data_IF_174879650572
#
_entry.id   IF_174879650572
#
_cell.length_a   1.000
_cell.length_b   1.000
_cell.length_c   1.000
_cell.angle_alpha   90.00
_cell.angle_beta   90.00
_cell.angle_gamma   90.00
#
_symmetry.space_group_name_H-M   'P 1'
#
loop_
_entity.id
_entity.type
_entity.pdbx_description
1 polymer ?
#
# COMPACT_ATOMS: atom_id res chain seq x y z
N UNK A 1 -86.55 61.60 -1.13
CA UNK A 1 -86.66 61.53 0.16
C UNK A 1 -86.89 60.58 0.87
N UNK A 2 -86.26 59.85 1.94
CA UNK A 2 -84.62 59.74 2.01
C UNK A 2 -84.06 59.14 0.57
N UNK A 3 -83.28 58.14 0.91
CA UNK A 3 -82.59 57.75 2.06
C UNK A 3 -80.72 57.36 1.51
N UNK A 4 -79.81 56.96 2.21
CA UNK A 4 -78.96 56.64 1.43
C UNK A 4 -78.18 55.12 2.46
N UNK A 5 -77.30 54.34 1.34
CA UNK A 5 -76.49 52.99 2.17
C UNK A 5 -75.61 53.24 0.84
N UNK A 6 -74.25 53.52 1.26
CA UNK A 6 -73.48 53.55 0.34
C UNK A 6 -72.12 51.90 0.64
N UNK A 7 -72.28 51.34 -0.59
CA UNK A 7 -71.45 50.20 -0.11
C UNK A 7 -70.11 50.08 -0.98
N UNK A 8 -69.22 50.57 -0.03
CA UNK A 8 -67.70 50.64 -0.12
C UNK A 8 -67.29 49.11 -0.63
N UNK A 9 -66.77 49.09 -1.62
CA UNK A 9 -66.19 47.79 -2.25
C UNK A 9 -64.49 47.97 -2.36
N UNK A 10 -64.12 47.11 -0.79
CA UNK A 10 -63.04 47.33 -0.55
C UNK A 10 -62.49 45.77 -1.44
N UNK A 11 -62.08 46.16 -2.66
CA UNK A 11 -61.30 44.56 -2.82
C UNK A 11 -59.76 44.95 -2.28
N UNK A 12 -59.40 43.86 -1.41
CA UNK A 12 -58.10 43.80 -1.41
C UNK A 12 -56.88 43.58 -2.21
N UNK A 13 -55.93 44.67 -2.43
CA UNK A 13 -55.09 44.26 -3.65
C UNK A 13 -53.96 42.98 -3.36
N UNK A 14 -54.29 41.96 -3.88
CA UNK A 14 -53.66 40.75 -3.17
C UNK A 14 -52.63 40.46 -4.42
N UNK A 15 -51.40 41.52 -3.79
CA UNK A 15 -50.26 41.52 -4.89
C UNK A 15 -49.53 40.13 -4.31
N UNK A 16 -49.84 39.04 -5.39
CA UNK A 16 -48.79 37.81 -5.12
C UNK A 16 -47.92 38.64 -5.73
N UNK A 17 -46.73 38.33 -4.99
CA UNK A 17 -45.17 38.34 -4.79
C UNK A 17 -45.43 37.30 -5.35
N UNK A 18 -44.91 36.39 -6.57
CA UNK A 18 -44.74 35.81 -7.09
C UNK A 18 -42.86 35.79 -6.95
N UNK A 19 -42.65 35.31 -5.83
CA UNK A 19 -41.24 34.94 -5.59
C UNK A 19 -40.90 33.95 -7.07
N UNK A 20 -40.45 34.80 -8.02
CA UNK A 20 -39.55 33.58 -8.51
C UNK A 20 -38.06 33.47 -7.81
N UNK A 21 -38.54 31.73 -7.70
CA UNK A 21 -37.52 30.77 -7.00
C UNK A 21 -36.39 30.33 -8.21
N UNK A 22 -35.48 31.73 -8.66
CA UNK A 22 -34.51 31.55 -9.49
C UNK A 22 -33.67 30.61 -8.94
N UNK A 23 -33.69 29.29 -9.53
CA UNK A 23 -33.24 28.39 -9.65
C UNK A 23 -31.38 28.15 -10.26
N UNK A 24 -30.85 29.15 -9.23
CA UNK A 24 -29.53 29.57 -9.58
C UNK A 24 -28.72 28.03 -9.31
N UNK A 25 -28.44 27.26 -10.57
CA UNK A 25 -27.71 25.65 -10.98
C UNK A 25 -25.86 26.45 -10.72
N UNK A 26 -25.69 25.88 -9.72
CA UNK A 26 -24.28 26.52 -9.51
C UNK A 26 -23.26 26.13 -11.09
N UNK A 27 -22.87 27.67 -11.20
CA UNK A 27 -21.83 27.17 -12.57
C UNK A 27 -20.75 26.58 -12.10
N UNK A 28 -20.39 25.61 -13.50
CA UNK A 28 -19.38 25.29 -13.67
C UNK A 28 -18.37 26.19 -13.83
N UNK A 29 -17.64 25.99 -12.40
CA UNK A 29 -16.62 26.64 -11.74
C UNK A 29 -14.91 25.93 -12.89
N UNK A 30 -14.37 26.70 -14.14
CA UNK A 30 -13.15 25.56 -14.03
C UNK A 30 -12.08 26.42 -13.71
N UNK A 31 -11.03 26.00 -13.20
CA UNK A 31 -9.62 25.79 -12.74
C UNK A 31 -8.67 26.19 -14.11
N UNK A 32 -8.25 27.30 -14.52
CA UNK A 32 -7.36 27.65 -15.63
C UNK A 32 -5.58 27.40 -15.22
N UNK A 33 -4.85 26.50 -15.84
CA UNK A 33 -3.33 25.49 -15.67
C UNK A 33 -3.46 24.33 -16.35
N UNK A 34 -4.33 23.80 -16.12
CA UNK A 34 -4.19 22.27 -16.70
C UNK A 34 -3.98 22.11 -18.20
N UNK A 35 -3.25 21.52 -19.06
CA UNK A 35 -3.49 20.82 -20.36
C UNK A 35 -3.53 19.47 -20.35
N UNK A 36 -4.10 19.14 -21.32
CA UNK A 36 -3.98 17.49 -21.91
C UNK A 36 -3.37 17.15 -22.89
N UNK A 37 -2.75 16.23 -23.20
CA UNK A 37 -1.29 16.19 -24.50
C UNK A 37 -1.18 14.43 -24.55
N UNK A 38 -0.98 13.71 -25.61
CA UNK A 38 -1.34 12.50 -25.41
C UNK A 38 0.09 11.93 -25.89
N UNK A 39 0.65 11.41 -25.20
CA UNK A 39 1.79 10.81 -24.90
C UNK A 39 2.51 9.34 -25.97
N UNK A 40 0.97 9.27 -25.78
CA UNK A 40 1.28 7.31 -26.68
C UNK A 40 -0.34 7.81 -27.40
N UNK A 41 -0.05 7.29 -28.52
CA UNK A 41 -1.31 6.45 -28.96
C UNK A 41 -1.81 5.16 -29.51
N UNK A 42 -2.42 3.74 -28.88
CA UNK A 42 -1.85 2.92 -29.17
C UNK A 42 -3.11 2.42 -30.32
N UNK A 43 -3.65 2.97 -30.99
CA UNK A 43 -4.72 3.05 -32.04
C UNK A 43 -3.49 3.21 -33.53
N UNK A 44 -2.18 3.97 -33.13
CA UNK A 44 -1.35 4.16 -34.55
C UNK A 44 -0.41 3.03 -34.18
N UNK A 45 -0.21 2.23 -33.09
CA UNK A 45 0.69 0.89 -32.61
C UNK A 45 0.74 -0.25 -33.08
N UNK A 46 -0.04 0.12 -34.25
CA UNK A 46 -0.19 -1.74 -35.20
C UNK A 46 1.36 -2.06 -35.17
N UNK A 47 1.07 -3.45 -34.53
CA UNK A 47 2.35 -4.77 -34.80
C UNK A 47 2.34 -4.90 -36.24
N UNK A 48 3.26 -5.12 -37.57
CA UNK A 48 3.69 -5.01 -38.81
C UNK A 48 2.74 -6.60 -38.76
N UNK A 49 1.29 -7.06 -39.55
CA UNK A 49 0.74 -7.87 -40.05
C UNK A 49 -0.47 -8.14 -38.75
N UNK A 50 -0.26 -7.33 -37.86
CA UNK A 50 -1.48 -7.37 -36.43
C UNK A 50 -2.75 -6.96 -36.97
N UNK A 51 -3.86 -7.56 -36.82
CA UNK A 51 -5.19 -7.15 -37.01
C UNK A 51 -5.38 -6.10 -35.89
N UNK A 52 -6.62 -5.35 -36.05
CA UNK A 52 -7.06 -4.05 -34.57
C UNK A 52 -7.32 -4.90 -32.97
N UNK A 53 -7.36 -6.29 -33.17
CA UNK A 53 -7.70 -7.08 -32.03
C UNK A 53 -6.52 -6.98 -31.06
N UNK A 54 -5.14 -6.94 -31.80
CA UNK A 54 -3.76 -7.31 -30.98
C UNK A 54 -3.16 -5.72 -30.55
N UNK A 55 -4.01 -4.38 -30.69
CA UNK A 55 -3.58 -3.53 -30.20
C UNK A 55 -4.05 -3.45 -28.29
N UNK A 56 -3.33 -2.57 -27.93
CA UNK A 56 -3.40 -2.67 -26.32
C UNK A 56 -4.42 -1.34 -25.84
N UNK A 57 -5.53 -1.96 -24.85
CA UNK A 57 -6.54 -1.31 -24.22
C UNK A 57 -6.34 -0.49 -23.22
N UNK A 58 -5.83 0.55 -22.97
CA UNK A 58 -5.38 1.39 -21.59
C UNK A 58 -6.84 1.19 -20.59
N UNK A 59 -6.53 0.15 -19.63
CA UNK A 59 -7.88 0.46 -18.54
C UNK A 59 -7.15 1.37 -16.85
N UNK A 60 -6.22 1.41 -16.09
CA UNK A 60 -5.45 2.11 -15.62
C UNK A 60 -4.12 2.05 -15.78
N UNK A 61 -3.46 2.60 -14.61
CA UNK A 61 -2.01 3.26 -14.81
C UNK A 61 -1.45 3.38 -13.54
N UNK A 62 -0.45 2.95 -12.99
CA UNK A 62 0.29 3.38 -12.02
C UNK A 62 2.14 2.86 -12.22
N UNK A 63 2.65 3.78 -11.66
CA UNK A 63 4.10 3.99 -11.52
C UNK A 63 4.42 2.56 -10.54
N UNK A 64 5.75 1.90 -10.98
CA UNK A 64 6.23 1.26 -10.07
C UNK A 64 7.45 2.29 -9.42
N UNK A 65 7.48 1.96 -8.45
CA UNK A 65 8.40 2.76 -7.08
C UNK A 65 9.95 2.44 -6.94
N UNK A 66 10.03 1.17 -6.64
CA UNK A 66 11.37 0.34 -6.95
C UNK A 66 11.94 0.67 -8.71
N UNK A 67 11.45 0.34 -9.58
CA UNK A 67 11.89 -0.24 -10.89
C UNK A 67 11.95 1.29 -11.22
N UNK A 68 12.63 1.95 -11.09
CA UNK A 68 12.90 3.60 -11.54
C UNK A 68 12.56 3.69 -13.52
N UNK A 69 11.68 4.71 -14.07
CA UNK A 69 11.34 4.64 -15.04
C UNK A 69 10.44 3.35 -15.79
N UNK A 70 9.58 3.08 -14.86
CA UNK A 70 8.35 1.97 -15.37
C UNK A 70 7.38 2.24 -15.04
N UNK A 71 6.12 2.28 -15.97
CA UNK A 71 4.96 2.58 -15.58
C UNK A 71 4.13 1.10 -15.82
N UNK A 72 3.42 0.72 -15.46
CA UNK A 72 2.57 -0.69 -14.86
C UNK A 72 0.93 0.03 -15.98
N UNK A 73 0.56 -0.74 -16.91
CA UNK A 73 -0.63 -1.14 -17.22
C UNK A 73 -1.41 -2.14 -17.81
N UNK A 74 -2.50 -1.99 -17.04
CA UNK A 74 -3.50 -2.75 -17.38
C UNK A 74 -4.51 -2.98 -19.08
N UNK A 75 -4.85 -3.58 -19.34
CA UNK A 75 -5.38 -3.99 -20.39
C UNK A 75 -6.71 -4.94 -19.72
N UNK A 76 -7.37 -4.70 -18.83
CA UNK A 76 -8.69 -5.09 -18.69
C UNK A 76 -9.70 -6.07 -19.81
N UNK A 77 -9.88 -5.77 -20.35
CA UNK A 77 -10.11 -5.87 -22.30
C UNK A 77 -9.55 -7.24 -22.23
N UNK A 78 -8.39 -7.62 -22.71
CA UNK A 78 -7.46 -8.59 -22.69
C UNK A 78 -7.06 -9.51 -21.76
N UNK A 79 -7.34 -8.91 -20.05
CA UNK A 79 -6.73 -10.04 -19.18
C UNK A 79 -5.27 -9.68 -18.70
N UNK A 80 -4.60 -8.88 -19.43
CA UNK A 80 -3.29 -8.84 -19.73
C UNK A 80 -2.36 -7.34 -19.02
N UNK A 81 -1.32 -7.77 -18.31
CA UNK A 81 -0.82 -6.13 -17.93
C UNK A 81 0.82 -6.29 -18.70
N UNK A 82 1.13 -5.06 -18.92
CA UNK A 82 2.48 -4.79 -19.13
C UNK A 82 3.48 -3.34 -18.97
N UNK A 83 4.36 -3.90 -18.72
CA UNK A 83 5.34 -2.54 -18.56
C UNK A 83 5.39 -1.67 -19.65
N UNK A 84 4.93 0.22 -19.27
CA UNK A 84 5.99 0.66 -19.85
C UNK A 84 6.90 1.86 -19.76
N UNK A 85 8.11 2.18 -20.89
CA UNK A 85 9.17 3.09 -20.35
C UNK A 85 8.87 3.86 -20.35
N UNK A 86 9.36 4.93 -19.30
CA UNK A 86 9.37 6.11 -19.15
C UNK A 86 10.30 7.10 -19.90
N UNK A 87 10.48 8.05 -20.08
CA UNK A 87 9.36 9.24 -20.12
C UNK A 87 8.60 8.39 -21.29
N UNK A 88 7.70 8.98 -20.94
CA UNK A 88 6.55 8.38 -22.49
C UNK A 88 6.35 9.01 -23.67
N UNK A 89 6.50 8.56 -24.44
CA UNK A 89 6.30 8.87 -25.88
C UNK A 89 5.91 7.69 -27.20
N UNK A 90 5.81 7.92 -27.99
CA UNK A 90 5.08 6.88 -29.27
C UNK A 90 5.92 5.82 -29.22
N UNK A 91 6.82 5.90 -29.11
CA UNK A 91 8.42 4.81 -29.07
C UNK A 91 8.68 4.09 -28.00
N UNK A 92 7.62 4.65 -26.54
CA UNK A 92 8.20 4.11 -25.42
C UNK A 92 7.87 2.38 -25.53
N UNK A 93 8.91 1.69 -25.22
CA UNK A 93 8.98 0.51 -24.82
C UNK A 93 7.77 -0.24 -24.38
N UNK A 94 7.22 -1.03 -24.85
CA UNK A 94 5.90 -1.82 -23.91
C UNK A 94 6.06 -3.23 -24.10
N UNK A 95 6.48 -3.70 -22.89
CA UNK A 95 6.79 -5.41 -22.75
C UNK A 95 5.47 -5.72 -21.46
N UNK A 96 5.48 -7.27 -22.08
CA UNK A 96 4.28 -8.24 -21.66
C UNK A 96 5.02 -8.45 -19.90
N UNK A 97 3.83 -7.95 -19.08
CA UNK A 97 4.43 -8.65 -17.71
C UNK A 97 3.67 -9.93 -17.16
N UNK A 98 2.21 -9.78 -16.97
CA UNK A 98 1.78 -11.05 -17.19
C UNK A 98 0.29 -10.86 -17.87
N UNK A 99 -0.41 -12.09 -17.80
CA UNK A 99 -1.66 -12.47 -18.91
C UNK A 99 -0.87 -12.53 -20.30
N UNK A 100 -0.47 -13.60 -20.98
CA UNK A 100 0.07 -14.05 -21.82
C UNK A 100 -0.92 -15.03 -22.38
N UNK A 101 -1.62 -15.72 -21.52
CA UNK A 101 -2.23 -16.70 -21.52
C UNK A 101 -3.65 -16.03 -22.05
N UNK A 102 -4.45 -17.45 -22.57
CA UNK A 102 -5.93 -17.01 -22.73
C UNK A 102 -7.10 -16.33 -21.53
N UNK A 103 -7.74 -15.62 -22.05
CA UNK A 103 -8.52 -15.32 -20.53
C UNK A 103 -9.08 -16.14 -19.92
N UNK A 104 -8.73 -16.84 -18.74
CA UNK A 104 -9.48 -17.91 -17.59
C UNK A 104 -8.48 -17.72 -16.38
N UNK A 105 -8.31 -18.88 -15.97
CA UNK A 105 -7.68 -18.93 -14.53
C UNK A 105 -6.50 -19.70 -14.33
N UNK A 106 -5.41 -19.60 -14.61
CA UNK A 106 -3.78 -20.42 -13.92
C UNK A 106 -3.07 -18.97 -13.94
N UNK A 107 -2.15 -20.24 -12.60
CA UNK A 107 -1.18 -19.56 -12.33
C UNK A 107 0.42 -20.12 -13.10
N UNK A 108 0.95 -19.09 -13.05
CA UNK A 108 2.32 -19.51 -13.90
C UNK A 108 3.02 -17.90 -14.34
N UNK A 109 4.28 -18.31 -15.40
CA UNK A 109 4.75 -17.36 -15.87
C UNK A 109 4.05 -15.76 -16.55
N UNK A 110 4.50 -14.98 -17.02
CA UNK A 110 3.94 -13.87 -17.46
C UNK A 110 3.02 -14.59 -18.59
N UNK A 111 3.62 -15.50 -20.00
CA UNK A 111 2.62 -16.13 -20.90
C UNK A 111 1.93 -17.25 -20.71
N UNK A 112 2.18 -17.97 -19.74
CA UNK A 112 1.09 -18.81 -19.09
C UNK A 112 0.04 -18.45 -18.22
N UNK A 113 0.37 -17.68 -17.78
CA UNK A 113 -0.51 -17.09 -16.10
C UNK A 113 -1.55 -16.49 -17.28
N UNK A 114 -2.85 -16.74 -16.49
CA UNK A 114 -4.41 -15.91 -17.19
C UNK A 114 -5.02 -15.71 -16.03
N UNK A 115 -6.02 -14.74 -16.49
CA UNK A 115 -6.65 -13.66 -15.75
C UNK A 115 -8.11 -13.59 -16.15
N UNK A 116 -9.13 -13.05 -15.55
CA UNK A 116 -10.27 -12.68 -16.23
C UNK A 116 -11.17 -11.47 -15.71
N UNK A 117 -11.02 -10.79 -17.32
CA UNK A 117 -11.40 -9.59 -16.75
C UNK A 117 -11.08 -8.77 -15.61
N UNK A 118 -9.89 -8.47 -15.14
CA UNK A 118 -9.36 -8.13 -14.09
C UNK A 118 -9.73 -6.54 -13.87
N UNK A 119 -10.36 -5.79 -13.01
CA UNK A 119 -10.96 -4.16 -12.97
C UNK A 119 -9.80 -3.24 -12.48
N UNK A 120 -9.07 -3.70 -11.23
CA UNK A 120 -8.16 -3.05 -10.64
C UNK A 120 -7.04 -3.78 -10.13
N UNK A 121 -6.11 -3.21 -9.62
CA UNK A 121 -4.38 -3.56 -8.85
C UNK A 121 -3.66 -2.58 -7.95
N UNK A 122 -3.15 -3.37 -7.17
CA UNK A 122 -2.21 -2.57 -6.46
C UNK A 122 -0.98 -2.66 -6.27
N UNK A 123 0.07 -2.35 -5.96
CA UNK A 123 1.48 -2.39 -6.17
C UNK A 123 2.01 -1.92 -4.65
N UNK A 124 2.71 -2.65 -4.17
CA UNK A 124 3.74 -2.71 -3.16
C UNK A 124 5.22 -1.96 -3.35
N UNK A 125 5.82 -1.60 -1.99
CA UNK A 125 7.23 -0.99 -1.72
C UNK A 125 8.18 -2.01 -2.70
N UNK A 126 8.05 -3.14 -2.99
CA UNK A 126 8.96 -4.10 -3.63
C UNK A 126 8.63 -4.24 -5.10
N UNK A 127 7.13 -3.61 -5.91
CA UNK A 127 6.77 -3.52 -6.94
C UNK A 127 6.29 -5.12 -7.38
N UNK A 128 5.75 -5.64 -6.22
CA UNK A 128 4.45 -6.58 -6.41
C UNK A 128 2.93 -6.50 -6.86
N UNK A 129 2.93 -7.06 -7.92
CA UNK A 129 1.24 -6.09 -8.36
C UNK A 129 0.61 -7.12 -7.51
N UNK A 130 -0.53 -6.77 -7.15
CA UNK A 130 -1.95 -7.41 -6.29
C UNK A 130 -2.98 -7.18 -6.89
N UNK A 131 -3.38 -8.03 -7.31
CA UNK A 131 -4.79 -8.11 -8.88
C UNK A 131 -6.26 -8.16 -8.52
N UNK A 132 -7.20 -7.48 -8.36
CA UNK A 132 -8.25 -8.06 -8.51
C UNK A 132 -9.01 -8.82 -9.81
N UNK A 133 -8.88 -9.75 -9.83
CA UNK A 133 -9.36 -11.01 -10.98
C UNK A 133 -10.61 -11.41 -10.61
N UNK A 134 -11.60 -10.41 -10.89
CA UNK A 134 -12.74 -10.50 -10.08
C UNK A 134 -13.71 -11.79 -10.93
N UNK A 135 -13.55 -12.28 -12.23
CA UNK A 135 -14.43 -13.24 -12.64
C UNK A 135 -14.22 -14.94 -12.01
N UNK A 136 -12.99 -14.57 -11.72
CA UNK A 136 -12.26 -15.75 -10.89
C UNK A 136 -12.37 -15.73 -9.64
N UNK A 137 -13.33 -15.16 -9.03
CA UNK A 137 -13.37 -14.30 -7.45
C UNK A 137 -11.91 -14.32 -6.62
N UNK A 138 -11.01 -14.09 -6.79
CA UNK A 138 -9.89 -14.22 -6.33
C UNK A 138 -8.57 -12.70 -6.38
N UNK A 139 -7.77 -12.71 -5.61
CA UNK A 139 -6.46 -12.02 -5.02
C UNK A 139 -5.55 -12.33 -5.85
N UNK A 140 -4.63 -11.95 -6.97
CA UNK A 140 -3.71 -12.74 -7.79
C UNK A 140 -2.42 -11.83 -6.95
N UNK A 141 -0.96 -12.52 -6.70
CA UNK A 141 0.07 -11.41 -7.12
C UNK A 141 1.04 -11.64 -8.28
N UNK A 142 1.17 -10.87 -8.89
CA UNK A 142 2.43 -11.25 -9.82
C UNK A 142 3.78 -10.43 -8.82
N UNK A 143 4.22 -11.34 -8.95
CA UNK A 143 5.95 -11.22 -7.89
C UNK A 143 6.91 -10.66 -9.27
N UNK A 144 7.12 -9.74 -8.28
CA UNK A 144 8.74 -8.60 -9.24
C UNK A 144 10.10 -9.16 -8.83
N UNK A 145 9.85 -9.91 -7.93
CA UNK A 145 11.18 -10.81 -8.14
C UNK A 145 11.44 -12.25 -8.59
N UNK A 146 10.20 -12.76 -8.81
CA UNK A 146 10.79 -13.88 -9.88
C UNK A 146 9.61 -14.01 -11.43
N UNK A 147 9.26 -12.92 -11.27
CA UNK A 147 7.99 -13.04 -12.59
C UNK A 147 6.62 -14.11 -12.58
N UNK A 148 6.64 -14.50 -11.68
CA UNK A 148 5.56 -15.48 -11.75
C UNK A 148 4.50 -14.87 -11.03
N UNK A 149 2.87 -15.37 -11.44
CA UNK A 149 1.75 -14.74 -10.80
C UNK A 149 1.18 -16.24 -9.87
N UNK A 150 0.53 -15.90 -8.95
CA UNK A 150 -0.08 -16.90 -8.15
C UNK A 150 -1.36 -16.40 -7.52
N UNK A 151 -2.21 -17.41 -6.77
CA UNK A 151 -3.51 -17.20 -6.66
C UNK A 151 -3.14 -16.84 -5.15
N UNK A 152 -3.44 -15.50 -4.52
CA UNK A 152 -3.15 -15.66 -2.58
C UNK A 152 -4.19 -15.57 -1.99
N UNK A 153 -5.60 -15.14 -2.49
CA UNK A 153 -7.02 -14.91 -2.14
C UNK A 153 -8.07 -16.04 -2.99
N UNK A 154 -8.77 -16.25 -2.57
CA UNK A 154 -10.05 -16.85 -3.13
C UNK A 154 -9.51 -17.93 -4.76
N UNK A 155 -10.67 -17.99 -5.45
CA UNK A 155 -10.23 -18.57 -6.26
C UNK A 155 -10.26 -19.88 -6.45
N UNK A 156 -10.46 -20.85 -5.66
CA UNK A 156 -10.52 -22.17 -4.88
C UNK A 156 -11.97 -22.90 -5.32
N UNK A 157 -12.79 -21.90 -4.69
CA UNK A 157 -13.68 -22.14 -4.70
C UNK A 157 -14.98 -22.27 -6.11
N UNK A 158 -13.93 -21.33 -7.04
CA UNK A 158 -14.56 -20.53 -7.98
C UNK A 158 -16.21 -20.03 -8.28
N UNK A 159 -16.35 -19.71 -6.78
CA UNK A 159 -17.63 -18.65 -6.35
C UNK A 159 -17.72 -17.66 -5.79
N UNK A 160 -18.49 -16.81 -6.15
CA UNK A 160 -19.13 -15.20 -5.75
C UNK A 160 -19.05 -15.81 -4.41
N UNK A 161 -18.68 -14.47 -3.28
CA UNK A 161 -19.71 -14.76 -1.55
C UNK A 161 -18.43 -13.90 -1.06
N UNK A 162 -18.73 -13.65 0.29
CA UNK A 162 -18.43 -13.23 1.44
C UNK A 162 -17.15 -13.56 2.29
N UNK A 163 -17.06 -15.03 2.41
CA UNK A 163 -16.39 -15.46 3.56
C UNK A 163 -15.52 -15.07 4.13
N UNK A 164 -14.79 -15.17 5.08
CA UNK A 164 -14.11 -14.69 5.84
C UNK A 164 -13.48 -15.82 6.20
N UNK A 165 -11.73 -15.63 6.61
CA UNK A 165 -10.99 -16.37 7.08
C UNK A 165 -9.51 -16.37 6.26
N UNK A 166 -8.84 -17.71 6.48
CA UNK A 166 -7.59 -18.20 5.87
C UNK A 166 -7.83 -17.83 4.47
N UNK A 167 -6.67 -17.58 3.64
CA UNK A 167 -7.01 -16.64 2.17
C UNK A 167 -7.24 -17.59 1.19
N UNK A 168 -7.09 -18.86 1.32
CA UNK A 168 -7.50 -19.80 0.64
C UNK A 168 -9.09 -20.49 0.55
N UNK A 169 -9.80 -20.06 1.62
CA UNK A 169 -11.14 -20.16 2.20
C UNK A 169 -12.10 -18.96 1.95
N UNK A 170 -11.28 -17.71 2.11
CA UNK A 170 -11.84 -16.56 1.70
C UNK A 170 -12.83 -16.27 0.44
N UNK A 171 -14.00 -15.43 0.50
CA UNK A 171 -14.90 -15.23 -1.00
C UNK A 171 -15.78 -14.08 -1.22
N UNK A 172 -14.81 -13.50 -2.92
CA UNK A 172 -15.09 -12.17 -2.58
C UNK A 172 -16.26 -12.13 -3.57
N UNK A 173 -16.99 -11.29 -3.94
CA UNK A 173 -17.59 -10.86 -4.90
C UNK A 173 -17.30 -10.84 -6.50
N UNK A 174 -17.95 -10.71 -7.75
CA UNK A 174 -17.56 -9.90 -9.25
C UNK A 174 -16.90 -8.46 -9.37
N UNK A 175 -17.16 -7.45 -8.03
CA UNK A 175 -17.09 -6.31 -8.13
C UNK A 175 -16.50 -5.80 -6.62
N UNK A 176 -14.93 -5.66 -6.92
CA UNK A 176 -14.10 -5.71 -6.05
C UNK A 176 -12.61 -4.85 -6.48
N UNK A 177 -12.17 -3.89 -5.62
CA UNK A 177 -11.18 -3.14 -5.92
C UNK A 177 -9.93 -3.52 -4.85
N UNK A 178 -8.56 -2.69 -4.77
CA UNK A 178 -7.84 -3.01 -4.53
C UNK A 178 -6.78 -1.60 -3.46
N UNK A 179 -6.35 -1.78 -2.49
CA UNK A 179 -5.29 -0.83 -2.05
C UNK A 179 -4.47 -1.26 -0.86
N UNK A 180 -3.22 -1.27 -1.57
CA UNK A 180 -2.03 -1.18 -0.36
C UNK A 180 -1.65 -0.42 0.20
N UNK A 181 -1.52 -0.76 2.03
CA UNK A 181 -1.44 0.11 3.12
C UNK A 181 0.05 -0.19 3.50
N UNK A 182 1.11 0.36 3.07
CA UNK A 182 2.20 0.30 3.79
C UNK A 182 2.32 0.42 5.17
N UNK A 183 1.56 1.65 5.96
CA UNK A 183 1.79 0.99 7.35
C UNK A 183 1.10 0.59 7.64
N UNK A 184 0.57 -0.35 7.58
CA UNK A 184 0.05 -1.87 8.04
C UNK A 184 -0.03 -2.78 7.09
N UNK A 185 0.97 -3.26 6.22
CA UNK A 185 1.49 -4.44 5.72
C UNK A 185 0.37 -5.27 4.90
N UNK A 186 -0.54 -4.72 4.52
CA UNK A 186 -1.89 -5.10 4.09
C UNK A 186 -2.54 -4.27 3.05
N UNK A 187 -3.54 -5.59 1.99
CA UNK A 187 -4.21 -4.85 1.16
C UNK A 187 -5.94 -4.49 1.71
N UNK A 188 -6.00 -3.47 1.27
CA UNK A 188 -7.09 -3.01 2.17
C UNK A 188 -8.47 -3.83 0.62
N UNK A 189 -9.68 -3.94 0.58
CA UNK A 189 -10.41 -4.47 -0.32
C UNK A 189 -11.52 -3.87 -0.69
N UNK A 190 -12.50 -3.40 -1.32
CA UNK A 190 -13.35 -2.64 -1.55
C UNK A 190 -14.15 -3.69 -2.31
N UNK A 191 -15.33 -4.44 -1.29
CA UNK A 191 -16.07 -5.69 -2.19
C UNK A 191 -17.35 -5.05 -2.18
N UNK A 192 -16.99 -4.34 -3.03
CA UNK A 192 -18.73 -3.25 -3.61
C UNK A 192 -20.07 -4.36 -3.25
N UNK A 193 -19.62 -5.44 -4.17
CA UNK A 193 -20.71 -6.13 -4.43
C UNK A 193 -21.29 -6.84 -3.29
N UNK A 194 -20.69 -7.25 -2.40
CA UNK A 194 -20.71 -7.65 -1.06
C UNK A 194 -21.25 -6.43 0.01
N UNK A 195 -20.86 -4.94 -0.19
CA UNK A 195 -20.73 -3.86 0.57
C UNK A 195 -19.84 -3.85 1.88
N UNK A 196 -18.67 -4.55 2.08
CA UNK A 196 -18.01 -4.84 2.31
C UNK A 196 -16.26 -3.89 2.45
N UNK A 197 -15.85 -3.12 3.18
CA UNK A 197 -14.47 -3.29 3.74
C UNK A 197 -13.99 -4.16 4.13
N UNK A 198 -12.60 -4.66 3.43
CA UNK A 198 -12.12 -5.60 4.09
C UNK A 198 -10.94 -5.94 4.47
N UNK A 199 -10.08 -6.34 5.60
CA UNK A 199 -8.39 -6.18 5.04
C UNK A 199 -7.80 -8.09 5.03
N UNK A 200 -6.80 -7.97 4.12
CA UNK A 200 -5.48 -8.57 4.40
C UNK A 200 -4.23 -8.53 4.47
N UNK A 201 -3.93 -9.20 5.63
CA UNK A 201 -2.79 -8.88 5.73
C UNK A 201 -2.24 -9.34 4.59
N UNK A 202 -0.46 -8.61 4.95
CA UNK A 202 0.25 -9.39 3.73
C UNK A 202 1.14 -9.76 4.53
N UNK A 203 2.67 -10.50 4.01
CA UNK A 203 3.57 -10.95 4.43
C UNK A 203 4.74 -10.09 4.76
N UNK A 204 5.31 -9.94 6.22
CA UNK A 204 6.20 -9.03 6.41
C UNK A 204 7.24 -8.78 4.87
N UNK A 205 7.50 -10.35 4.60
CA UNK A 205 8.76 -10.03 3.33
C UNK A 205 8.13 -9.39 1.87
N UNK A 206 7.06 -9.06 1.58
CA UNK A 206 6.00 -8.42 0.47
C UNK A 206 6.14 -6.48 1.26
N UNK A 207 6.18 -6.18 2.40
CA UNK A 207 5.58 -5.20 3.08
C UNK A 207 7.03 -4.31 3.66
N UNK A 208 8.68 -5.06 3.42
CA UNK A 208 9.90 -4.56 3.88
C UNK A 208 10.38 -3.42 3.09
N UNK A 209 11.00 -2.42 3.56
CA UNK A 209 11.81 -1.26 2.34
C UNK A 209 12.89 -1.12 3.38
N UNK A 210 14.07 -1.38 2.31
CA UNK A 210 15.20 -1.25 2.45
C UNK A 210 15.37 -0.61 3.67
N UNK A 211 15.10 0.96 3.39
CA UNK A 211 15.56 1.63 4.10
C UNK A 211 14.99 1.85 5.77
N UNK A 212 14.13 0.94 6.00
CA UNK A 212 14.01 0.73 7.51
C UNK A 212 14.93 -0.07 8.21
N UNK A 213 15.48 -0.57 7.35
CA UNK A 213 16.18 -1.42 8.04
C UNK A 213 18.07 -0.83 8.94
N UNK A 214 17.81 0.73 8.59
CA UNK A 214 18.74 1.11 9.62
C UNK A 214 18.37 2.05 10.82
N UNK A 215 16.99 1.58 11.11
CA UNK A 215 16.86 1.91 13.09
C UNK A 215 16.27 1.18 13.82
N UNK A 216 16.50 -0.32 13.06
CA UNK A 216 16.54 -1.91 14.51
C UNK A 216 18.00 -2.08 15.06
N UNK A 217 18.68 -0.78 15.79
CA UNK A 217 19.46 -0.93 16.87
C UNK A 217 19.02 -2.25 17.48
N UNK A 218 19.51 -3.27 17.91
CA UNK A 218 18.90 -4.65 18.31
C UNK A 218 18.22 -5.30 19.71
N UNK A 219 16.72 -4.80 19.69
CA UNK A 219 16.10 -4.65 20.86
C UNK A 219 16.44 -5.82 21.73
N UNK A 220 17.41 -5.91 22.05
CA UNK A 220 17.85 -6.79 23.25
C UNK A 220 16.97 -6.68 24.55
N UNK A 221 15.77 -7.43 25.13
CA UNK A 221 14.55 -6.84 25.57
C UNK A 221 15.48 -6.49 27.20
N UNK A 222 14.80 -5.42 27.75
CA UNK A 222 15.22 -4.94 29.01
C UNK A 222 15.44 -5.88 30.33
N UNK A 223 14.86 -7.13 30.40
CA UNK A 223 15.34 -8.10 31.26
C UNK A 223 16.33 -8.72 30.96
N UNK A 224 16.97 -8.60 29.51
CA UNK A 224 18.35 -9.23 29.75
C UNK A 224 19.59 -8.23 29.94
N UNK A 225 19.51 -6.94 29.99
CA UNK A 225 20.04 -5.89 30.43
C UNK A 225 20.16 -5.54 31.96
N UNK A 226 18.93 -5.96 32.80
CA UNK A 226 18.50 -6.11 33.83
C UNK A 226 19.21 -7.74 34.39
N UNK A 227 19.23 -8.41 34.02
CA UNK A 227 19.42 -10.29 33.83
C UNK A 227 21.24 -10.01 33.89
N UNK A 228 21.69 -9.76 32.90
CA UNK A 228 23.20 -9.25 32.84
C UNK A 228 23.86 -7.77 33.51
N UNK A 229 22.98 -7.09 33.93
CA UNK A 229 23.60 -6.39 35.42
C UNK A 229 23.83 -6.99 36.99
N UNK A 230 22.59 -7.77 37.05
CA UNK A 230 22.12 -8.37 38.03
C UNK A 230 23.22 -9.84 38.39
N UNK A 231 23.80 -10.34 37.37
CA UNK A 231 24.78 -11.16 37.48
C UNK A 231 26.30 -10.91 37.59
N UNK A 232 26.58 -9.44 36.96
CA UNK A 232 28.15 -9.01 37.30
C UNK A 232 27.98 -8.11 38.52
N UNK A 233 26.98 -7.87 38.86
CA UNK A 233 26.75 -6.90 40.60
C UNK A 233 27.00 -7.98 41.36
N UNK A 234 26.45 -9.29 41.17
CA UNK A 234 26.86 -10.38 42.16
C UNK A 234 28.19 -11.17 41.88
N UNK A 235 28.59 -10.98 40.79
CA UNK A 235 30.04 -11.75 40.58
C UNK A 235 31.05 -10.47 41.35
N UNK A 236 30.82 -9.51 41.38
CA UNK A 236 31.43 -8.11 41.26
C UNK A 236 31.35 -8.22 42.72
N UNK A 237 30.05 -8.56 43.89
CA UNK A 237 30.00 -8.70 45.14
C UNK A 237 30.84 -10.17 45.40
N UNK A 238 31.05 -10.88 44.71
CA UNK A 238 31.14 -12.45 45.23
C UNK A 238 32.95 -12.09 45.12
N UNK A 239 33.25 -11.14 44.09
CA UNK A 239 34.96 -11.28 43.89
C UNK A 239 35.80 -9.93 45.15
N UNK A 240 34.64 -9.09 45.13
CA UNK A 240 35.12 -8.06 46.31
C UNK A 240 35.15 -8.75 47.75
N UNK A 241 34.08 -9.68 48.18
CA UNK A 241 34.12 -10.37 49.38
C UNK A 241 34.99 -10.36 50.08
N UNK A 242 36.26 -11.52 49.36
CA UNK A 242 37.32 -11.71 50.31
C UNK A 242 37.89 -10.18 50.70
N UNK A 243 38.14 -9.06 49.85
CA UNK A 243 38.67 -7.80 49.99
C UNK A 243 38.00 -7.29 51.45
N UNK A 244 37.03 -7.23 51.59
CA UNK A 244 35.78 -6.52 52.52
C UNK A 244 36.10 -6.83 53.79
N UNK A 245 36.31 -8.53 53.84
CA UNK A 245 36.55 -9.17 55.10
C UNK A 245 37.78 -9.01 55.74
N UNK A 246 38.98 -8.38 54.48
CA UNK A 246 40.11 -8.34 55.07
C UNK A 246 40.44 -6.74 55.52
N UNK A 247 39.85 -6.00 55.50
CA UNK A 247 39.42 -4.51 55.76
C UNK A 247 39.63 -4.10 56.93
N UNK A 248 40.57 -4.32 57.79
CA UNK A 248 40.27 -3.59 58.49
C UNK A 248 41.31 -2.27 58.97
N UNK A 249 41.98 -2.56 57.71
CA UNK A 249 43.33 -1.38 57.55
C UNK A 249 42.68 -0.31 56.05
N UNK A 250 41.63 0.93 56.98
CA UNK A 250 41.77 2.17 55.75
C UNK A 250 42.19 2.52 54.53
N UNK A 251 43.65 2.26 54.28
CA UNK A 251 45.04 2.46 53.42
C UNK A 251 44.64 1.23 52.16
N UNK A 252 44.22 -0.06 52.64
CA UNK A 252 44.02 -0.91 51.20
C UNK A 252 42.62 -0.25 50.70
N UNK A 253 41.80 0.47 50.85
CA UNK A 253 40.62 1.25 50.23
C UNK A 253 41.02 1.80 49.44
N UNK A 254 41.85 3.24 49.59
CA UNK A 254 42.13 4.27 48.67
C UNK A 254 43.29 3.77 47.28
N UNK A 255 43.86 2.66 47.64
CA UNK A 255 44.45 1.77 46.80
C UNK A 255 43.96 0.98 45.64
N UNK A 256 42.67 0.70 46.11
CA UNK A 256 41.76 -0.17 44.95
C UNK A 256 41.23 0.70 43.95
N UNK A 257 40.60 1.84 44.67
CA UNK A 257 40.05 2.90 44.09
C UNK A 257 40.45 3.80 43.14
N UNK A 258 42.39 4.02 43.01
CA UNK A 258 43.04 4.63 43.02
C UNK A 258 43.53 3.49 41.37
N UNK A 259 43.56 2.65 41.44
CA UNK A 259 43.86 1.25 40.15
C UNK A 259 41.94 1.32 39.33
N UNK A 260 41.51 1.00 39.91
CA UNK A 260 40.07 0.74 39.73
C UNK A 260 40.15 2.43 38.45
N UNK A 261 40.03 3.69 38.86
CA UNK A 261 39.92 4.67 38.41
C UNK A 261 40.79 5.01 37.47
N UNK A 262 42.72 4.14 37.59
CA UNK A 262 43.55 4.43 35.94
C UNK A 262 43.13 3.15 35.25
N UNK A 263 42.37 2.41 35.63
CA UNK A 263 42.14 1.00 34.59
C UNK A 263 40.79 1.58 33.87
N UNK A 264 39.79 2.28 34.24
CA UNK A 264 38.56 2.54 33.12
C UNK A 264 39.17 4.43 32.88
N UNK A 265 40.16 5.11 33.08
CA UNK A 265 40.37 6.14 32.09
C UNK A 265 41.22 5.60 30.92
N UNK A 266 42.03 4.42 30.86
CA UNK A 266 42.71 3.62 30.12
C UNK A 266 41.87 2.95 29.05
N UNK A 267 40.38 2.81 29.42
CA UNK A 267 39.57 2.11 28.63
C UNK A 267 38.93 3.46 27.75
N UNK A 268 38.54 4.36 28.79
CA UNK A 268 38.01 5.35 27.76
C UNK A 268 39.04 5.91 26.71
N UNK A 269 40.43 6.04 27.05
CA UNK A 269 41.52 6.33 26.16
C UNK A 269 41.74 5.51 24.36
N UNK A 270 41.25 3.92 24.93
CA UNK A 270 40.98 3.16 23.83
C UNK A 270 39.82 2.94 22.95
N UNK A 271 38.87 3.77 23.83
CA UNK A 271 37.21 3.49 23.25
C UNK A 271 36.47 4.74 22.13
N UNK A 272 37.95 6.02 22.79
CA UNK A 272 37.74 7.22 22.15
C UNK A 272 39.02 7.08 20.56
N UNK A 273 39.95 5.87 20.65
CA UNK A 273 41.02 5.73 19.70
C UNK A 273 40.52 4.98 18.14
N UNK A 274 39.12 4.75 17.77
CA UNK A 274 38.89 3.65 16.70
C UNK A 274 37.64 4.68 16.29
#
# INVERSE_FOLDING_TARGET
MPATSTLLLFLPSLLLLSRAVTLVSPALVLESGYSITTVIDFNQHHPPGGSDAASVRPFALQPLARSQNLLLLLDSSRSTFYSVRLPLSQESEVSLLSGGGSIGFSDGDATSASFNHPRDFAVDSRDNVYVADRINHAIRKISSSSGMTTTIAGGYSRKSGHTDGPAQNATFSVDFDLVYMPKMCALLISDRGNRLIRQMDLKPEDCEDPQQSGKGLGAIPVCFIAAMALLFGLAFGFISRPFVTSLSNVSAIAGFFMSLKSSYELITLFLNAT
#
